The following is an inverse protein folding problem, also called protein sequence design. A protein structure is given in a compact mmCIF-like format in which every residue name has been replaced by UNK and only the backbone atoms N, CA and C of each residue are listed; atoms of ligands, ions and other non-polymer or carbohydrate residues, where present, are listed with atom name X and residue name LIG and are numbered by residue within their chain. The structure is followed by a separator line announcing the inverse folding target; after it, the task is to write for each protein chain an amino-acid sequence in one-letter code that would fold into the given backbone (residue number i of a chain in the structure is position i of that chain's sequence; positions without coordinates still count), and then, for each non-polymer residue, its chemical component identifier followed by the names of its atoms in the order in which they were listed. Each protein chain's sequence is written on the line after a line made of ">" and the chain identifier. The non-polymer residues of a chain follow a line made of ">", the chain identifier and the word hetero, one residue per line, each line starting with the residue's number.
data_IF_930854399588
#
_entry.id   IF_930854399588
#
_cell.length_a   1.000
_cell.length_b   1.000
_cell.length_c   1.000
_cell.angle_alpha   90.00
_cell.angle_beta   90.00
_cell.angle_gamma   90.00
#
_symmetry.space_group_name_H-M   'P 1'
#
loop_
_entity.id
_entity.type
_entity.pdbx_description
1 polymer ?
#
# COMPACT_ATOMS: atom_id res chain seq x y z
N UNK A 1 26.21 -8.82 4.27
CA UNK A 1 25.69 -7.30 4.29
C UNK A 1 24.46 -7.00 3.96
N UNK A 2 23.68 -7.87 3.14
CA UNK A 2 22.35 -8.02 3.05
C UNK A 2 21.28 -8.59 3.71
N UNK A 3 21.72 -9.96 4.67
CA UNK A 3 21.39 -10.57 5.62
C UNK A 3 21.78 -10.14 7.06
N UNK A 4 22.38 -9.06 7.38
CA UNK A 4 22.14 -8.23 8.40
C UNK A 4 21.02 -6.99 8.54
N UNK A 5 20.62 -6.63 7.47
CA UNK A 5 19.78 -5.30 7.46
C UNK A 5 18.28 -5.60 8.04
N UNK A 6 17.79 -7.22 7.65
CA UNK A 6 16.67 -7.78 7.99
C UNK A 6 16.88 -8.52 9.72
N UNK A 7 18.08 -9.13 10.15
CA UNK A 7 18.28 -9.77 11.65
C UNK A 7 17.71 -8.79 12.70
N UNK A 8 18.10 -7.22 12.23
CA UNK A 8 17.75 -6.42 13.37
C UNK A 8 16.04 -6.36 13.27
N UNK A 9 15.45 -6.17 12.45
CA UNK A 9 13.92 -6.44 12.21
C UNK A 9 13.51 -7.95 12.61
N UNK A 10 13.88 -8.58 12.81
CA UNK A 10 14.04 -9.92 13.53
C UNK A 10 13.87 -10.02 14.77
N UNK A 11 15.21 -9.61 15.48
CA UNK A 11 15.44 -9.10 16.78
C UNK A 11 14.40 -8.31 17.60
N UNK A 12 14.25 -7.42 16.60
CA UNK A 12 13.13 -6.69 17.32
C UNK A 12 11.84 -7.03 17.47
N UNK A 13 11.17 -7.70 16.65
CA UNK A 13 10.07 -8.65 16.15
C UNK A 13 9.98 -9.17 17.48
N UNK A 14 11.25 -10.23 17.82
CA UNK A 14 10.91 -11.34 19.10
C UNK A 14 10.77 -10.22 19.92
N UNK A 15 11.31 -9.36 20.35
CA UNK A 15 11.64 -8.76 21.47
C UNK A 15 9.45 -7.78 21.73
N UNK A 16 9.42 -7.42 20.24
CA UNK A 16 7.93 -6.95 20.63
C UNK A 16 6.77 -7.84 20.92
N UNK A 17 7.22 -9.15 20.24
CA UNK A 17 6.53 -10.48 20.66
C UNK A 17 6.48 -11.05 21.77
N UNK A 18 7.74 -10.40 23.01
CA UNK A 18 7.43 -11.64 23.97
C UNK A 18 6.69 -10.28 25.07
N UNK A 19 6.34 -9.19 24.86
CA UNK A 19 5.34 -8.31 25.17
C UNK A 19 4.12 -8.41 25.04
N UNK A 20 3.78 -9.46 24.28
CA UNK A 20 2.23 -9.76 24.26
C UNK A 20 1.78 -8.68 23.88
N UNK A 21 0.31 -8.82 24.36
CA UNK A 21 -0.61 -7.65 23.67
C UNK A 21 -0.39 -6.24 24.32
N UNK A 22 -0.24 -5.42 23.18
CA UNK A 22 0.42 -4.04 23.13
C UNK A 22 -0.82 -3.06 23.00
N UNK A 23 -0.94 -1.96 23.52
CA UNK A 23 -2.21 -0.66 23.57
C UNK A 23 -1.71 -0.31 22.23
N UNK A 24 -2.75 -0.03 20.85
CA UNK A 24 -2.83 0.74 19.64
C UNK A 24 -2.25 1.99 19.78
N UNK A 25 -1.48 2.85 19.46
CA UNK A 25 -1.59 4.15 19.17
C UNK A 25 -2.16 4.99 18.67
N UNK A 26 -3.26 4.50 17.67
CA UNK A 26 -4.38 5.00 17.13
C UNK A 26 -5.60 4.22 17.89
N UNK A 27 -6.79 4.88 17.18
CA UNK A 27 -8.04 4.03 17.73
C UNK A 27 -8.97 3.28 15.61
N UNK A 28 -8.41 4.32 14.51
CA UNK A 28 -8.15 3.56 13.37
C UNK A 28 -7.70 2.84 13.09
N UNK A 29 -7.96 2.20 11.81
CA UNK A 29 -7.41 0.83 10.91
C UNK A 29 -5.88 0.62 10.27
N UNK A 30 -5.30 1.93 11.05
CA UNK A 30 -4.00 1.91 10.20
C UNK A 30 -3.63 1.71 12.05
N UNK A 31 -3.74 1.76 12.38
CA UNK A 31 -3.05 1.35 14.69
C UNK A 31 -2.68 0.35 14.61
N UNK A 32 -2.63 -1.22 13.77
CA UNK A 32 -2.13 -2.02 13.52
C UNK A 32 -0.43 -1.72 13.35
N UNK A 33 -0.10 -0.97 12.43
CA UNK A 33 0.94 -0.54 11.22
C UNK A 33 1.67 0.23 12.68
N UNK A 34 1.29 1.62 13.05
CA UNK A 34 1.64 2.64 13.58
C UNK A 34 2.23 2.21 14.86
N UNK A 35 1.43 1.32 15.64
CA UNK A 35 1.99 0.62 16.71
C UNK A 35 3.06 -0.13 16.30
N UNK A 36 2.97 -1.17 15.81
CA UNK A 36 4.58 -1.97 15.26
C UNK A 36 5.61 -1.04 15.26
N UNK A 37 5.33 0.01 14.20
CA UNK A 37 6.39 1.04 13.84
C UNK A 37 6.82 1.81 15.17
N UNK A 38 6.18 1.92 15.89
CA UNK A 38 6.46 2.84 16.98
C UNK A 38 7.12 2.10 18.17
N UNK A 39 6.49 0.71 18.41
CA UNK A 39 7.64 -0.07 19.10
C UNK A 39 8.65 -0.52 18.49
N UNK A 40 8.80 -0.12 17.17
CA UNK A 40 10.15 -0.61 16.49
C UNK A 40 11.51 0.97 16.48
N UNK A 41 10.68 1.70 17.37
CA UNK A 41 11.22 3.52 17.87
C UNK A 41 11.80 3.76 16.29
N UNK A 42 10.90 3.93 15.43
CA UNK A 42 10.56 4.32 14.14
C UNK A 42 10.11 5.84 14.80
N UNK A 43 10.70 6.86 14.11
CA UNK A 43 9.90 8.54 14.14
C UNK A 43 9.35 8.38 13.12
N UNK A 44 8.10 9.10 13.38
CA UNK A 44 7.47 9.42 11.94
C UNK A 44 7.93 10.20 10.71
N UNK A 45 8.83 9.24 9.79
CA UNK A 45 8.86 9.97 8.47
C UNK A 45 8.12 9.84 7.25
N UNK A 46 8.88 10.75 6.71
CA UNK A 46 8.14 10.75 5.37
C UNK A 46 8.25 9.28 4.77
N UNK A 47 6.53 9.18 4.06
CA UNK A 47 6.50 7.88 3.19
C UNK A 47 7.68 7.26 2.32
N UNK A 48 8.21 8.30 1.90
CA UNK A 48 9.63 7.90 0.32
C UNK A 48 10.26 6.84 0.54
N UNK A 49 10.77 6.63 1.97
CA UNK A 49 11.73 6.07 1.96
C UNK A 49 11.00 4.58 2.60
N UNK A 50 11.81 3.09 2.54
CA UNK A 50 11.38 2.23 3.59
C UNK A 50 11.38 2.05 5.19
N UNK A 51 10.60 1.89 5.47
CA UNK A 51 10.39 1.94 7.12
C UNK A 51 11.38 1.44 7.72
N UNK A 52 12.06 0.74 7.60
CA UNK A 52 13.44 0.06 8.77
C UNK A 52 14.54 -0.43 8.15
N UNK A 53 15.61 0.19 8.25
CA UNK A 53 16.94 -0.44 7.49
C UNK A 53 16.95 -0.93 6.06
N UNK A 54 15.80 -0.19 5.22
CA UNK A 54 15.61 -0.67 4.12
C UNK A 54 14.43 -1.85 3.27
N UNK A 55 13.62 -1.79 4.51
CA UNK A 55 12.91 -3.01 4.41
C UNK A 55 11.28 -2.21 4.90
N UNK A 56 10.74 -2.09 3.55
CA UNK A 56 9.16 -1.89 4.31
C UNK A 56 8.42 -3.02 4.73
N UNK A 57 7.28 -1.92 5.80
CA UNK A 57 6.97 -2.95 6.99
C UNK A 57 5.17 -2.63 6.28
N UNK A 58 5.05 -4.03 6.13
CA UNK A 58 3.37 -4.02 6.57
C UNK A 58 2.80 -5.07 7.24
N UNK A 59 1.88 -4.20 8.52
CA UNK A 59 1.42 -4.48 9.15
C UNK A 59 -0.29 -5.43 8.78
N UNK A 60 -0.81 -6.44 8.85
CA UNK A 60 -2.06 -7.20 9.02
C UNK A 60 -2.70 -7.61 10.24
N UNK A 61 -3.95 -7.46 10.25
CA UNK A 61 -4.61 -8.26 11.58
C UNK A 61 -4.94 -9.72 10.82
N UNK A 62 -5.19 -10.61 11.43
CA UNK A 62 -5.35 -12.17 11.24
C UNK A 62 -6.42 -12.02 10.39
N UNK A 63 -7.07 -11.65 10.63
CA UNK A 63 -9.08 -11.78 9.51
C UNK A 63 -9.27 -10.48 8.73
N UNK A 64 -8.48 -9.83 8.35
CA UNK A 64 -8.13 -8.48 7.38
C UNK A 64 -8.04 -9.31 5.80
N UNK A 65 -9.72 -8.88 5.46
CA UNK A 65 -9.27 -9.41 3.96
C UNK A 65 -8.88 -8.45 3.03
N UNK A 66 -8.53 -7.43 3.63
CA UNK A 66 -7.96 -6.36 2.68
C UNK A 66 -6.81 -6.57 2.00
N UNK A 67 -6.37 -5.86 0.63
CA UNK A 67 -5.37 -6.05 0.53
C UNK A 67 -4.24 -5.32 0.86
N UNK A 68 -3.05 -5.32 0.52
CA UNK A 68 -1.40 -4.98 1.66
C UNK A 68 -1.55 -3.73 0.48
N UNK A 69 -1.69 -2.36 1.08
CA UNK A 69 -1.53 -1.34 0.30
C UNK A 69 0.23 -1.28 0.25
N UNK A 70 1.15 -1.34 -1.24
CA UNK A 70 2.73 -1.46 -0.98
C UNK A 70 2.85 0.11 -1.39
N UNK A 71 3.00 1.07 -1.75
CA UNK A 71 3.28 2.24 -2.05
C UNK A 71 1.73 2.96 -2.34
N UNK A 72 2.06 4.32 -2.38
CA UNK A 72 1.10 5.50 -3.09
C UNK A 72 1.70 6.44 -4.21
N UNK A 73 1.39 6.85 -5.29
CA UNK A 73 1.83 7.61 -5.76
C UNK A 73 0.89 8.96 -6.39
N UNK A 74 1.15 9.84 -6.66
CA UNK A 74 0.59 11.20 -7.15
C UNK A 74 0.41 10.63 -8.61
N UNK A 75 -0.79 11.17 -9.71
CA UNK A 75 -0.91 11.49 -11.17
C UNK A 75 0.22 12.23 -11.20
N UNK A 76 0.75 12.15 -12.31
CA UNK A 76 1.07 13.91 -13.04
C UNK A 76 -0.06 13.55 -14.30
N UNK A 77 0.50 14.88 -14.89
CA UNK A 77 -0.37 15.13 -15.69
C UNK A 77 0.31 16.33 -17.13
N UNK A 78 -0.75 16.49 -18.08
CA UNK A 78 -0.23 17.71 -18.63
C UNK A 78 -0.02 18.61 -17.98
N UNK A 79 -0.46 19.30 -17.31
CA UNK A 79 -1.16 20.65 -16.45
C UNK A 79 0.10 20.25 -14.94
N UNK A 80 0.56 21.37 -14.08
CA UNK A 80 0.58 21.28 -12.85
C UNK A 80 -0.07 21.28 -12.09
N UNK A 81 -0.21 20.54 -11.14
CA UNK A 81 -1.06 20.28 -9.87
C UNK A 81 -2.09 19.55 -10.01
N UNK A 82 -2.22 18.37 -11.60
CA UNK A 82 -3.03 17.74 -12.25
C UNK A 82 -3.27 17.05 -11.04
N UNK A 83 -3.50 16.47 -9.67
CA UNK A 83 -4.70 15.99 -9.20
C UNK A 83 -4.84 17.21 -8.48
N UNK A 84 -4.84 17.94 -8.10
CA UNK A 84 -5.89 19.37 -7.71
C UNK A 84 -7.18 19.54 -8.97
N UNK A 85 -6.83 19.75 -10.07
CA UNK A 85 -7.68 19.63 -11.06
C UNK A 85 -8.72 18.52 -11.27
N UNK A 86 -7.93 17.64 -10.84
CA UNK A 86 -8.69 16.40 -10.95
C UNK A 86 -10.14 16.39 -9.44
N UNK A 87 -9.62 16.44 -8.60
CA UNK A 87 -10.26 17.09 -7.19
C UNK A 87 -11.15 18.05 -7.07
N UNK A 88 -11.28 19.08 -8.31
CA UNK A 88 -12.09 20.37 -8.37
C UNK A 88 -13.07 20.41 -9.29
N UNK A 89 -12.36 19.10 -10.64
CA UNK A 89 -13.49 18.97 -11.34
C UNK A 89 -14.74 17.43 -11.11
N UNK A 90 -14.01 16.67 -9.93
CA UNK A 90 -14.34 15.43 -9.65
C UNK A 90 -15.13 14.85 -8.70
N UNK A 91 -13.89 15.69 -7.62
CA UNK A 91 -14.29 15.60 -6.33
C UNK A 91 -15.79 16.17 -5.51
N UNK A 92 -15.88 15.55 -4.61
CA UNK A 92 -17.18 16.11 -3.73
C UNK A 92 -16.60 16.83 -2.83
N UNK A 93 -17.57 17.28 -1.71
CA UNK A 93 -17.16 18.14 -0.17
C UNK A 93 -16.54 16.93 0.68
N UNK A 94 -15.78 17.35 1.32
CA UNK A 94 -15.36 16.66 2.17
C UNK A 94 -16.87 16.18 3.39
N UNK A 95 -17.02 15.89 4.44
CA UNK A 95 -17.69 15.71 5.46
C UNK A 95 -18.07 16.78 6.54
N UNK A 96 -16.46 16.38 7.11
CA UNK A 96 -15.62 17.13 8.47
C UNK A 96 -14.95 19.06 8.14
N UNK A 97 -14.87 18.73 6.84
CA UNK A 97 -13.96 19.78 5.74
C UNK A 97 -14.90 20.20 4.54
N UNK A 98 -15.91 21.08 4.76
CA UNK A 98 -16.89 21.12 3.62
C UNK A 98 -15.93 22.34 2.43
N UNK A 99 -14.97 22.59 3.05
CA UNK A 99 -14.08 23.17 1.94
C UNK A 99 -12.85 22.97 1.20
N UNK A 100 -13.16 21.46 1.72
CA UNK A 100 -12.09 20.24 1.14
C UNK A 100 -12.89 19.49 0.13
N UNK A 101 -12.03 19.16 -1.06
CA UNK A 101 -12.63 18.50 -1.68
C UNK A 101 -11.93 16.91 -1.83
N UNK A 102 -12.80 15.67 -1.94
CA UNK A 102 -12.38 13.93 -1.56
C UNK A 102 -12.62 13.57 -2.88
N UNK A 103 -11.97 12.77 -3.43
CA UNK A 103 -12.28 11.60 -4.76
C UNK A 103 -11.69 10.27 -4.13
N UNK A 104 -12.16 9.65 -3.24
CA UNK A 104 -12.36 8.35 -2.97
C UNK A 104 -12.82 6.96 -3.68
N UNK A 105 -11.70 6.25 -4.20
CA UNK A 105 -11.89 5.08 -4.92
C UNK A 105 -11.21 4.09 -5.01
N UNK A 106 -10.97 2.81 -4.82
CA UNK A 106 -10.08 1.75 -5.39
C UNK A 106 -9.45 1.66 -7.13
N UNK A 107 -8.95 2.13 -7.61
CA UNK A 107 -8.55 1.77 -9.11
C UNK A 107 -8.12 0.45 -9.05
N UNK A 108 -8.39 -0.25 -10.06
CA UNK A 108 -7.93 -1.27 -10.66
C UNK A 108 -7.66 -1.40 -12.18
N UNK A 109 -6.39 -1.54 -12.82
CA UNK A 109 -5.94 -1.50 -14.28
C UNK A 109 -7.61 -2.07 -14.91
N UNK A 110 -7.66 -1.95 -16.28
CA UNK A 110 -9.02 -2.35 -16.79
C UNK A 110 -9.92 -1.97 -16.57
N UNK A 111 -10.46 -2.19 -15.39
CA UNK A 111 -11.89 -1.94 -14.67
C UNK A 111 -12.08 -0.39 -14.23
N UNK A 112 -13.45 -0.21 -14.94
CA UNK A 112 -14.37 0.68 -14.59
C UNK A 112 -14.58 0.55 -13.05
N UNK A 113 -14.63 1.73 -12.57
CA UNK A 113 -15.30 2.34 -11.56
C UNK A 113 -16.28 3.55 -11.25
N UNK A 114 -17.43 3.31 -10.73
CA UNK A 114 -18.07 4.64 -10.39
C UNK A 114 -17.54 5.45 -9.26
N UNK A 115 -17.41 6.61 -9.34
CA UNK A 115 -17.43 8.02 -8.39
C UNK A 115 -17.84 8.84 -8.27
N UNK A 116 -19.07 8.89 -7.87
CA UNK A 116 -19.77 10.17 -8.16
C UNK A 116 -20.94 9.88 -8.87
N UNK A 117 -20.82 11.02 -10.53
CA UNK A 117 -21.48 10.72 -11.26
C UNK A 117 -20.58 10.56 -12.53
N UNK A 118 -19.26 10.19 -12.06
CA UNK A 118 -18.35 9.92 -12.91
C UNK A 118 -17.71 8.36 -13.23
N UNK A 119 -17.11 7.70 -14.25
CA UNK A 119 -16.48 6.28 -14.55
C UNK A 119 -14.58 6.74 -14.48
N UNK A 120 -14.19 6.21 -13.60
CA UNK A 120 -12.65 6.16 -13.81
C UNK A 120 -11.93 4.60 -13.71
N UNK A 121 -10.93 5.14 -14.71
CA UNK A 121 -10.15 3.71 -15.14
C UNK A 121 -9.22 3.92 -15.59
N UNK A 122 -8.35 2.86 -14.70
CA UNK A 122 -6.56 2.81 -15.43
C UNK A 122 -6.64 2.19 -16.68
N UNK A 123 -5.94 2.94 -17.76
CA UNK A 123 -5.54 2.67 -18.69
C UNK A 123 -3.82 2.39 -18.65
N UNK A 124 -2.68 1.57 -18.78
CA UNK A 124 -2.04 1.22 -19.40
C UNK A 124 -1.16 1.43 -20.52
N UNK A 125 -0.97 2.29 -20.79
CA UNK A 125 -0.54 2.18 -22.47
C UNK A 125 0.80 2.22 -23.07
N UNK A 126 1.48 0.76 -23.11
CA UNK A 126 2.54 0.44 -23.20
C UNK A 126 3.32 1.46 -24.38
N UNK A 127 2.78 1.62 -25.26
CA UNK A 127 3.63 2.16 -26.32
C UNK A 127 3.88 3.53 -25.63
N UNK A 128 3.01 4.16 -25.00
CA UNK A 128 3.92 5.37 -24.28
C UNK A 128 4.66 5.54 -22.84
N UNK A 129 4.87 4.32 -22.63
CA UNK A 129 5.13 3.84 -21.13
C UNK A 129 4.67 5.03 -20.04
N UNK A 130 3.11 4.85 -20.11
CA UNK A 130 2.61 5.55 -18.89
C UNK A 130 1.13 4.57 -18.63
N UNK A 131 0.85 4.94 -17.58
CA UNK A 131 -0.51 4.27 -16.77
C UNK A 131 -1.59 5.60 -16.47
N UNK A 132 -2.43 5.68 -17.71
CA UNK A 132 -3.47 6.58 -17.61
C UNK A 132 -5.01 6.57 -16.86
N UNK A 133 -5.46 7.62 -16.25
CA UNK A 133 -6.20 7.76 -15.56
C UNK A 133 -7.60 8.53 -16.70
N UNK A 134 -8.29 7.29 -17.13
CA UNK A 134 -9.15 7.50 -18.05
C UNK A 134 -10.59 7.84 -17.22
N UNK A 135 -11.27 9.27 -17.38
CA UNK A 135 -12.44 9.88 -17.20
C UNK A 135 -13.59 9.85 -18.11
N UNK A 136 -14.56 8.97 -17.88
CA UNK A 136 -16.21 9.53 -18.58
C UNK A 136 -17.30 9.45 -17.45
N UNK A 137 -17.94 10.56 -18.21
CA UNK A 137 -19.25 10.79 -17.74
C UNK A 137 -20.48 9.90 -17.46
N UNK A 138 -21.51 10.03 -16.71
CA UNK A 138 -22.32 9.13 -16.16
C UNK A 138 -22.73 8.29 -17.53
N UNK A 139 -22.70 8.59 -18.43
CA UNK A 139 -23.09 7.67 -19.76
C UNK A 139 -22.45 7.47 -20.72
N UNK A 140 -21.14 7.01 -19.99
CA UNK A 140 -19.60 5.98 -20.25
C UNK A 140 -19.57 7.09 -21.63
N UNK A 141 -19.68 8.49 -21.84
CA UNK A 141 -18.60 9.00 -22.90
C UNK A 141 -17.75 9.64 -22.35
N UNK A 142 -16.37 9.28 -22.83
CA UNK A 142 -15.33 9.81 -22.56
C UNK A 142 -15.16 11.42 -22.08
N UNK A 143 -14.65 11.65 -21.35
CA UNK A 143 -14.44 13.50 -21.21
C UNK A 143 -12.51 13.22 -21.41
N UNK A 144 -11.85 12.92 -20.43
CA UNK A 144 -10.23 13.11 -20.31
C UNK A 144 -8.85 11.84 -19.78
N UNK A 145 -8.05 12.57 -20.08
CA UNK A 145 -7.11 11.49 -20.07
C UNK A 145 -5.66 12.18 -19.51
N UNK A 146 -5.57 13.72 -19.10
CA UNK A 146 -4.88 14.36 -18.28
C UNK A 146 -3.72 14.07 -17.58
N UNK A 147 -4.18 13.18 -16.82
CA UNK A 147 -3.38 12.40 -15.68
C UNK A 147 -3.17 11.13 -16.13
N UNK A 148 -2.03 11.32 -15.57
CA UNK A 148 -1.02 9.50 -16.06
C UNK A 148 0.12 9.60 -15.18
N UNK A 149 0.61 8.42 -14.93
CA UNK A 149 1.67 8.10 -13.95
C UNK A 149 2.73 7.16 -15.37
N UNK A 150 4.17 8.00 -15.70
CA UNK A 150 5.26 7.16 -16.30
C UNK A 150 5.87 5.99 -15.68
N UNK A 151 5.90 4.93 -16.78
CA UNK A 151 6.22 3.65 -15.79
C UNK A 151 7.75 3.79 -15.38
N UNK A 152 8.38 4.53 -15.63
CA UNK A 152 9.71 4.51 -14.99
C UNK A 152 9.47 5.00 -13.61
N UNK A 153 8.44 6.48 -13.10
CA UNK A 153 8.28 6.58 -11.92
C UNK A 153 8.02 5.39 -11.14
N UNK A 154 6.94 4.33 -11.40
CA UNK A 154 6.53 3.23 -10.71
C UNK A 154 7.73 2.16 -10.45
N UNK A 155 8.52 2.09 -11.40
CA UNK A 155 9.23 1.10 -11.26
C UNK A 155 10.70 1.79 -10.28
N UNK A 156 11.03 3.10 -10.78
CA UNK A 156 11.84 3.77 -9.50
C UNK A 156 11.28 3.58 -8.11
N UNK A 157 9.69 3.31 -8.00
CA UNK A 157 9.23 3.49 -6.58
C UNK A 157 9.06 2.35 -5.83
N UNK A 158 9.09 1.18 -6.88
CA UNK A 158 9.17 -0.28 -6.79
C UNK A 158 10.52 -0.61 -6.35
N UNK A 159 11.58 -0.14 -6.76
CA UNK A 159 13.23 -0.36 -6.47
C UNK A 159 13.04 0.66 -4.95
N UNK A 160 12.36 1.42 -5.03
CA UNK A 160 12.91 2.20 -3.90
C UNK A 160 12.76 1.51 -2.41
N UNK A 161 11.24 1.33 -2.40
CA UNK A 161 10.45 0.84 -1.39
C UNK A 161 10.34 -0.41 -1.28
N UNK A 162 10.42 -1.40 -2.16
CA UNK A 162 9.63 -2.73 -2.23
C UNK A 162 10.96 -3.79 -2.61
N UNK A 163 11.88 -3.38 -2.67
CA UNK A 163 13.20 -4.27 -2.60
C UNK A 163 13.15 -5.47 -1.36
N UNK A 164 13.17 -4.87 -0.49
CA UNK A 164 12.24 -6.18 0.85
C UNK A 164 11.22 -5.61 1.15
N UNK A 165 10.11 -6.27 1.68
CA UNK A 165 8.97 -6.27 2.29
C UNK A 165 8.87 -7.30 3.64
N UNK A 166 8.79 -6.60 4.38
CA UNK A 166 8.34 -7.77 5.81
C UNK A 166 6.60 -7.55 6.11
N UNK A 167 5.84 -8.36 5.98
CA UNK A 167 4.60 -8.22 6.41
C UNK A 167 4.33 -9.02 7.68
N UNK A 168 3.94 -8.59 8.36
CA UNK A 168 3.80 -8.70 10.16
C UNK A 168 2.22 -9.06 10.42
N UNK A 169 2.07 -9.66 10.97
CA UNK A 169 0.83 -10.52 11.45
C UNK A 169 0.58 -10.04 13.19
N UNK A 170 -0.89 -9.75 13.20
CA UNK A 170 -0.87 -9.20 14.45
C UNK A 170 -2.66 -10.10 14.68
N UNK A 171 -2.85 -10.54 15.86
CA UNK A 171 -4.02 -10.48 16.44
C UNK A 171 -4.70 -9.33 17.11
N UNK A 172 -5.58 -9.22 17.21
CA UNK A 172 -6.21 -7.87 17.55
C UNK A 172 -7.28 -8.28 18.57
N UNK A 173 -7.58 -7.81 19.31
CA UNK A 173 -8.76 -7.18 20.37
C UNK A 173 -8.91 -6.23 21.21
N UNK A 174 -10.30 -5.87 21.29
CA UNK A 174 -11.07 -4.56 22.11
C UNK A 174 -11.35 -4.53 23.39
N UNK A 175 -10.75 -3.62 24.05
CA UNK A 175 -11.49 -3.94 25.63
C UNK A 175 -11.29 -2.22 25.85
N UNK A 176 -12.32 -2.18 26.53
CA UNK A 176 -12.98 -0.14 26.91
C UNK A 176 -12.24 0.27 25.63
N UNK A 177 -13.05 0.11 24.73
CA UNK A 177 -13.09 0.42 23.33
C UNK A 177 -11.83 0.93 22.78
N UNK A 178 -10.84 0.45 23.43
CA UNK A 178 -9.14 0.60 22.96
C UNK A 178 -8.89 -0.88 22.04
N UNK A 179 -8.03 -0.45 21.25
CA UNK A 179 -7.37 -1.38 20.64
C UNK A 179 -6.21 -2.07 20.89
N UNK A 180 -5.48 -3.13 20.89
CA UNK A 180 -4.93 -4.20 21.44
C UNK A 180 -4.10 -5.28 20.36
N UNK A 181 -3.11 -5.16 20.25
CA UNK A 181 -2.23 -5.72 19.05
C UNK A 181 -1.25 -6.97 19.50
N UNK A 182 -1.21 -8.26 19.37
CA UNK A 182 -0.35 -9.35 19.75
C UNK A 182 0.17 -9.52 18.36
N UNK A 183 1.86 -9.30 18.09
CA UNK A 183 2.62 -9.84 16.94
C UNK A 183 2.13 -11.49 16.89
N UNK A 184 2.67 -12.31 16.09
CA UNK A 184 2.89 -13.49 16.17
C UNK A 184 3.70 -13.85 14.89
N UNK A 185 3.55 -13.53 13.77
CA UNK A 185 4.11 -13.89 12.55
C UNK A 185 4.70 -13.04 12.15
N UNK A 186 6.00 -12.87 11.27
CA UNK A 186 6.82 -12.33 10.22
C UNK A 186 7.18 -13.22 9.25
N UNK A 187 6.70 -12.88 7.92
CA UNK A 187 7.53 -12.92 6.73
C UNK A 187 8.19 -12.09 6.11
N UNK A 188 8.95 -12.34 5.57
CA UNK A 188 10.54 -11.10 4.54
C UNK A 188 10.67 -12.00 3.56
N UNK A 189 10.51 -10.63 2.34
CA UNK A 189 10.29 -11.34 0.91
C UNK A 189 10.95 -10.60 0.32
N UNK A 190 11.16 -10.96 -0.82
CA UNK A 190 12.73 -10.17 -1.71
C UNK A 190 11.98 -9.68 -2.69
N UNK A 191 11.83 -8.73 -3.30
CA UNK A 191 11.29 -8.20 -4.68
C UNK A 191 12.43 -9.55 -5.84
N UNK A 192 11.30 -9.67 -6.51
CA UNK A 192 11.99 -10.51 -8.09
C UNK A 192 12.62 -9.71 -8.82
N UNK A 193 11.87 -8.93 -9.22
CA UNK A 193 12.27 -8.07 -10.06
C UNK A 193 11.27 -6.09 -10.30
N UNK A 194 11.94 -5.31 -10.47
CA UNK A 194 10.97 -4.19 -10.47
C UNK A 194 9.82 -3.93 -11.67
N UNK A 195 10.63 -4.33 -13.32
CA UNK A 195 9.49 -4.44 -14.07
C UNK A 195 8.52 -5.89 -14.06
N UNK A 196 8.59 -6.98 -12.86
CA UNK A 196 7.48 -7.66 -13.01
C UNK A 196 6.26 -7.39 -12.17
N UNK A 197 6.69 -5.99 -12.07
CA UNK A 197 5.27 -5.07 -11.50
C UNK A 197 4.19 -4.13 -12.40
N UNK A 198 4.89 -4.08 -13.69
CA UNK A 198 4.00 -3.66 -15.09
C UNK A 198 3.75 -4.61 -15.54
N UNK A 199 4.49 -6.09 -15.35
CA UNK A 199 3.81 -7.45 -16.35
C UNK A 199 2.48 -7.97 -15.58
N UNK A 200 2.73 -7.77 -13.89
CA UNK A 200 1.52 -7.58 -13.04
C UNK A 200 0.09 -6.92 -14.04
N UNK A 201 0.61 -5.58 -13.79
CA UNK A 201 -0.74 -4.70 -14.27
C UNK A 201 -0.71 -5.23 -15.71
N UNK A 202 0.10 -5.19 -16.60
CA UNK A 202 -0.28 -6.00 -17.97
C UNK A 202 -1.79 -6.73 -17.94
N UNK A 203 -1.04 -7.95 -17.07
CA UNK A 203 -1.71 -9.19 -17.16
C UNK A 203 -3.18 -8.94 -16.37
N UNK A 204 -3.25 -7.70 -15.67
CA UNK A 204 -4.77 -7.58 -15.17
C UNK A 204 -4.81 -8.40 -13.92
N UNK A 205 -3.78 -8.42 -13.10
CA UNK A 205 -3.56 -9.54 -11.67
C UNK A 205 -3.92 -8.81 -10.45
N UNK A 206 -4.96 -8.12 -10.91
CA UNK A 206 -5.77 -7.01 -9.51
C UNK A 206 -4.82 -6.36 -9.05
N UNK A 207 -3.37 -5.87 -9.85
CA UNK A 207 -2.81 -5.24 -8.97
C UNK A 207 -2.34 -3.52 -9.73
N UNK A 208 -2.99 -2.82 -8.18
CA UNK A 208 -3.05 -1.53 -8.26
C UNK A 208 -1.17 -1.21 -7.30
N UNK A 209 -1.55 -0.56 -6.56
CA UNK A 209 -0.72 0.57 -5.49
C UNK A 209 -0.54 -1.05 -4.40
N UNK A 210 -1.87 -1.44 -4.24
CA UNK A 210 -1.85 -2.52 -3.55
C UNK A 210 -2.35 -4.26 -4.04
N UNK A 211 -1.77 -4.87 -3.10
CA UNK A 211 -1.55 -6.50 -3.79
C UNK A 211 -2.50 -7.20 -2.60
N UNK A 212 -2.87 -8.02 -3.11
CA UNK A 212 -4.27 -9.41 -2.60
C UNK A 212 -3.24 -9.85 -1.75
N UNK A 213 -3.19 -10.71 -0.78
CA UNK A 213 -2.43 -11.13 -0.08
C UNK A 213 -1.91 -12.53 -0.56
N UNK A 214 -2.75 -13.15 -1.45
CA UNK A 214 -2.32 -14.48 -2.05
C UNK A 214 -1.92 -14.13 -2.99
N UNK A 215 -1.26 -13.09 -3.53
CA UNK A 215 -0.57 -12.64 -5.17
C UNK A 215 0.87 -12.04 -4.86
N UNK A 216 1.31 -12.14 -3.26
CA UNK A 216 2.69 -11.76 -3.07
C UNK A 216 3.40 -12.20 -3.49
N UNK A 217 3.64 -13.37 -3.57
CA UNK A 217 4.63 -14.26 -4.27
C UNK A 217 4.45 -14.13 -5.93
N UNK A 218 3.61 -13.51 -6.50
CA UNK A 218 4.19 -12.90 -8.07
C UNK A 218 4.74 -12.05 -7.96
N UNK A 219 4.66 -11.15 -6.59
CA UNK A 219 5.94 -9.96 -6.90
C UNK A 219 7.78 -10.43 -6.43
N UNK A 220 6.97 -11.56 -5.20
CA UNK A 220 8.66 -12.03 -4.46
C UNK A 220 8.79 -13.06 -4.29
N UNK A 221 10.20 -13.16 -3.53
CA UNK A 221 10.27 -14.13 -3.46
C UNK A 221 10.20 -14.38 -1.64
N UNK A 222 9.93 -15.49 -0.82
CA UNK A 222 9.91 -15.63 0.33
C UNK A 222 11.47 -16.40 1.00
N UNK A 223 12.09 -15.02 1.73
CA UNK A 223 13.02 -15.53 2.35
C UNK A 223 13.21 -16.13 3.91
N UNK A 224 12.33 -15.61 4.32
CA UNK A 224 12.05 -16.04 5.99
C UNK A 224 10.72 -15.79 6.47
N UNK A 225 10.55 -16.79 7.17
CA UNK A 225 9.17 -16.79 7.97
C UNK A 225 9.68 -17.07 9.46
N UNK A 226 8.95 -16.45 10.29
CA UNK A 226 9.19 -16.98 11.60
C UNK A 226 7.35 -16.93 11.87
N UNK A 227 6.73 -17.86 13.24
CA UNK A 227 5.58 -17.61 13.61
C UNK A 227 5.70 -18.19 14.84
N UNK A 228 5.89 -17.31 15.67
CA UNK A 228 5.77 -17.65 17.52
C UNK A 228 4.69 -18.26 17.80
N UNK A 229 3.55 -18.27 17.51
CA UNK A 229 2.31 -19.53 17.74
C UNK A 229 2.47 -20.69 17.56
N UNK A 230 3.18 -21.37 16.51
CA UNK A 230 3.36 -22.53 15.62
C UNK A 230 5.14 -22.85 15.71
N UNK A 231 5.56 -21.74 17.26
CA UNK A 231 6.64 -22.99 17.57
C UNK A 231 6.25 -24.03 18.11
N UNK A 232 5.97 -25.66 17.36
CA UNK A 232 6.25 -26.81 17.44
C UNK A 232 7.76 -27.58 17.74
#
# INVERSE_FOLDING_TARGET
>A
MQEEKYEKLITKFEEITRRGWIKGVTEDESSVGLTFENELGKEFDSMYFPDYYGTEIKCTTRYSGYPISLFSLSFDGKYLYQMNLLLQKYGISDHEYPDKKRLIGRLIPFKKIKINDFYFKLAPEFEEDRLYLKVDDENERFLESDAYINFSTIIERVKLKLNTLAVVYASKRIINTEQYFRYYKIIIYKLKTPEIFLDLIARNKNLTFSLPKENIELLFDKIFELDVDNKS
#
